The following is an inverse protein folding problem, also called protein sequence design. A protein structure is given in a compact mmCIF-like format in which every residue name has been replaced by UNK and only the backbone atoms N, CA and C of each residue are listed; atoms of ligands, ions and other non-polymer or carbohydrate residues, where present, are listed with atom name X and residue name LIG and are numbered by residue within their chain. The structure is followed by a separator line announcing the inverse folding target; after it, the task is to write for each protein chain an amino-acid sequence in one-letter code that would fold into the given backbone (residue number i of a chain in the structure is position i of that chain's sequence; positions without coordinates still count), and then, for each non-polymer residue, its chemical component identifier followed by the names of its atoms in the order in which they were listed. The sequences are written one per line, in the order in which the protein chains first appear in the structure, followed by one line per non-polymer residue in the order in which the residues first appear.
data_IF_453097379447
#
_entry.id   IF_453097379447
#
_cell.length_a   1.000
_cell.length_b   1.000
_cell.length_c   1.000
_cell.angle_alpha   90.00
_cell.angle_beta   90.00
_cell.angle_gamma   90.00
#
_symmetry.space_group_name_H-M   'P 1'
#
loop_
_entity.id
_entity.type
_entity.pdbx_description
1 polymer ?
#
# COMPACT_ATOMS: atom_id res chain seq x y z
N UNK A 1 -0.42 -14.40 -19.90
CA UNK A 1 -1.34 -15.68 -19.05
C UNK A 1 -1.00 -15.12 -17.80
N UNK A 2 -2.65 -15.10 -17.00
CA UNK A 2 -2.87 -15.01 -15.50
C UNK A 2 -3.07 -16.65 -14.97
N UNK A 3 -1.80 -17.16 -13.92
CA UNK A 3 -2.44 -18.64 -13.40
C UNK A 3 -3.17 -18.62 -12.47
N UNK A 4 -3.98 -18.94 -12.10
CA UNK A 4 -5.02 -19.08 -11.01
C UNK A 4 -4.13 -19.40 -9.33
N UNK A 5 -4.19 -18.21 -8.89
CA UNK A 5 -4.04 -18.72 -7.35
C UNK A 5 -2.55 -17.91 -7.32
N UNK A 6 -2.68 -17.27 -8.10
CA UNK A 6 -1.31 -15.98 -8.27
C UNK A 6 -1.42 -14.32 -8.14
N UNK A 7 -0.89 -13.99 -7.56
CA UNK A 7 -1.48 -12.16 -7.78
C UNK A 7 -0.86 -11.06 -9.15
N UNK A 8 -1.35 -10.24 -9.76
CA UNK A 8 -0.43 -10.14 -10.77
C UNK A 8 -0.10 -8.76 -10.29
N UNK A 9 1.61 -8.61 -10.92
CA UNK A 9 2.31 -7.69 -10.36
C UNK A 9 2.15 -6.68 -11.29
N UNK A 10 1.11 -5.14 -12.06
CA UNK A 10 1.47 -4.91 -12.70
C UNK A 10 2.55 -4.06 -13.25
N UNK A 11 3.41 -3.43 -12.62
CA UNK A 11 4.68 -3.07 -12.49
C UNK A 11 5.53 -3.74 -13.19
N UNK A 12 5.70 -5.15 -13.37
CA UNK A 12 6.39 -6.30 -13.72
C UNK A 12 6.04 -6.77 -14.87
N UNK A 13 4.70 -6.76 -15.16
CA UNK A 13 3.87 -7.34 -15.99
C UNK A 13 3.99 -9.12 -16.08
N UNK A 14 4.07 -9.39 -14.75
CA UNK A 14 4.58 -10.70 -14.52
C UNK A 14 3.24 -11.35 -13.11
N UNK A 15 3.32 -12.62 -12.87
CA UNK A 15 2.62 -12.94 -12.10
C UNK A 15 3.58 -13.48 -10.55
N UNK A 16 3.08 -13.32 -9.39
CA UNK A 16 3.89 -13.39 -8.21
C UNK A 16 3.22 -14.41 -6.95
N UNK A 17 3.60 -15.50 -6.33
CA UNK A 17 3.18 -16.59 -5.23
C UNK A 17 3.05 -16.22 -4.40
N UNK A 18 1.53 -16.01 -3.57
CA UNK A 18 1.50 -15.88 -2.11
C UNK A 18 2.46 -15.95 -1.46
N UNK A 19 2.33 -14.79 -0.59
CA UNK A 19 3.69 -14.51 0.32
C UNK A 19 5.13 -13.97 -0.21
N UNK A 20 5.02 -13.92 -1.40
CA UNK A 20 5.73 -13.21 -1.91
C UNK A 20 5.63 -11.91 -2.22
N UNK A 21 7.18 -10.53 -2.26
CA UNK A 21 7.35 -9.32 -1.92
C UNK A 21 7.42 -8.91 -3.51
N UNK A 22 7.21 -8.11 -4.15
CA UNK A 22 8.20 -7.12 -5.09
C UNK A 22 8.37 -5.51 -4.54
N UNK A 23 9.43 -4.88 -5.26
CA UNK A 23 9.37 -3.51 -4.95
C UNK A 23 8.17 -3.53 -6.90
N UNK A 24 7.92 -1.82 -6.26
CA UNK A 24 7.05 -1.18 -7.07
C UNK A 24 7.34 -0.09 -8.52
N UNK A 25 8.72 -0.24 -8.29
CA UNK A 25 9.57 0.78 -9.52
C UNK A 25 8.66 1.07 -10.69
N UNK A 26 8.43 1.94 -11.12
CA UNK A 26 9.14 3.35 -10.68
C UNK A 26 8.73 3.95 -9.64
N UNK A 27 7.69 3.44 -9.09
CA UNK A 27 7.10 4.23 -7.67
C UNK A 27 8.02 3.12 -6.28
N UNK A 28 8.05 4.63 -5.34
CA UNK A 28 8.17 3.77 -3.90
C UNK A 28 7.44 3.00 -3.45
N UNK A 29 7.55 1.76 -3.27
CA UNK A 29 6.71 1.33 -2.93
C UNK A 29 7.24 -0.32 -2.86
N UNK A 30 6.76 -1.49 -1.78
CA UNK A 30 6.36 -2.36 -2.36
C UNK A 30 5.15 -2.93 -2.04
N UNK A 31 4.99 -4.45 -2.82
CA UNK A 31 3.71 -4.75 -2.57
C UNK A 31 3.61 -6.34 -2.02
N UNK A 32 3.21 -7.13 -1.85
CA UNK A 32 2.67 -8.50 -1.02
C UNK A 32 1.74 -9.19 -1.29
N UNK A 33 1.64 -10.58 -2.41
CA UNK A 33 0.79 -10.74 -2.89
C UNK A 33 0.05 -12.07 -1.19
N UNK A 34 -0.53 -11.37 -1.02
CA UNK A 34 -1.94 -12.16 0.39
C UNK A 34 -3.14 -12.42 0.17
N UNK A 35 -3.11 -13.82 0.50
CA UNK A 35 -4.56 -14.71 0.48
C UNK A 35 -5.31 -13.55 1.73
N UNK A 36 -6.64 -13.53 1.64
CA UNK A 36 -7.78 -12.87 2.21
C UNK A 36 -8.14 -14.04 3.17
N UNK A 37 -8.83 -13.64 4.47
CA UNK A 37 -9.46 -14.92 5.41
C UNK A 37 -10.83 -14.40 5.00
N UNK A 38 -11.12 -14.17 3.98
CA UNK A 38 -12.55 -14.30 3.51
C UNK A 38 -12.96 -15.63 3.12
N UNK A 39 -14.31 -15.96 3.17
CA UNK A 39 -14.70 -17.44 2.69
C UNK A 39 -15.61 -16.68 1.59
N UNK A 40 -15.66 -16.89 0.06
CA UNK A 40 -14.24 -17.62 -0.39
C UNK A 40 -12.73 -16.91 0.13
N UNK A 41 -11.63 -17.56 -0.17
CA UNK A 41 -10.50 -16.79 0.15
C UNK A 41 -10.60 -15.84 -1.32
N UNK A 42 -9.60 -14.43 -1.47
CA UNK A 42 -9.42 -13.74 -2.28
C UNK A 42 -7.82 -13.66 -2.71
N UNK A 43 -7.24 -13.50 -3.82
CA UNK A 43 -6.05 -12.88 -3.19
C UNK A 43 -6.23 -11.02 -3.70
N UNK A 44 -4.94 -10.96 -2.62
CA UNK A 44 -4.97 -9.55 -2.49
C UNK A 44 -3.52 -9.17 -2.82
N UNK A 45 -3.41 -7.72 -3.36
CA UNK A 45 -1.79 -7.14 -3.26
C UNK A 45 -1.92 -6.23 -2.32
N UNK A 46 -1.24 -6.44 -1.45
CA UNK A 46 -0.73 -5.30 0.03
C UNK A 46 0.32 -4.51 -0.65
N UNK A 47 -0.07 -3.56 -0.94
CA UNK A 47 0.31 -2.37 -1.26
C UNK A 47 1.24 -1.86 0.19
N UNK A 48 2.65 -1.56 0.10
CA UNK A 48 3.21 -0.37 0.93
C UNK A 48 4.08 0.65 0.60
N UNK A 49 3.42 1.87 0.63
CA UNK A 49 4.58 2.83 0.01
C UNK A 49 4.69 4.10 1.39
N UNK A 50 4.91 4.98 0.48
CA UNK A 50 5.46 6.14 1.77
C UNK A 50 4.45 7.20 2.48
N UNK A 51 3.01 6.68 1.74
CA UNK A 51 1.93 7.31 2.28
C UNK A 51 1.60 8.29 1.87
N UNK A 52 1.01 9.66 2.17
CA UNK A 52 0.67 10.78 2.00
C UNK A 52 1.70 11.60 1.96
N UNK A 53 2.04 12.73 1.18
CA UNK A 53 2.66 13.88 1.18
C UNK A 53 2.07 14.83 1.98
N UNK A 54 2.79 15.70 3.14
CA UNK A 54 2.83 16.47 3.86
C UNK A 54 1.87 17.64 2.99
N UNK A 55 1.01 18.73 3.43
CA UNK A 55 0.93 19.81 2.89
C UNK A 55 1.49 20.66 2.58
N UNK A 56 2.14 21.24 1.88
CA UNK A 56 3.15 22.28 1.44
C UNK A 56 3.27 23.67 2.37
N UNK A 57 4.56 23.66 2.78
CA UNK A 57 4.73 24.41 3.69
C UNK A 57 6.00 25.55 3.87
N UNK A 58 6.13 26.71 3.63
CA UNK A 58 7.45 27.19 3.31
C UNK A 58 8.87 26.95 4.26
N UNK A 59 8.19 26.65 5.29
CA UNK A 59 8.92 26.23 6.41
C UNK A 59 9.09 24.61 6.74
N UNK A 60 9.22 23.57 5.62
CA UNK A 60 9.31 22.23 5.79
C UNK A 60 9.84 22.11 3.93
N UNK A 61 10.88 21.71 3.79
CA UNK A 61 11.57 22.03 2.32
C UNK A 61 11.99 20.34 2.00
N UNK A 62 11.69 19.49 1.48
CA UNK A 62 12.19 18.25 0.43
C UNK A 62 13.49 18.49 0.71
N UNK A 63 14.68 17.56 1.86
CA UNK A 63 15.81 17.44 1.54
C UNK A 63 16.20 16.51 0.56
N UNK A 64 16.39 17.19 -0.53
CA UNK A 64 17.24 16.53 -2.21
C UNK A 64 18.53 15.76 -1.72
N UNK A 65 19.39 16.15 -0.44
CA UNK A 65 20.72 15.47 -0.25
C UNK A 65 20.06 14.18 0.61
N UNK A 66 19.03 14.12 1.18
CA UNK A 66 18.68 13.08 2.37
C UNK A 66 18.08 11.78 1.20
N UNK A 67 17.01 12.44 0.32
CA UNK A 67 16.36 11.58 -0.27
C UNK A 67 16.65 10.93 -1.45
N UNK A 68 17.02 9.75 -1.76
CA UNK A 68 17.54 8.75 -2.65
C UNK A 68 16.45 8.23 -3.17
N UNK A 69 15.84 8.90 -3.98
CA UNK A 69 14.54 8.40 -5.10
C UNK A 69 14.90 7.04 -6.21
N UNK A 70 16.03 6.61 -5.76
CA UNK A 70 16.65 5.05 -6.49
C UNK A 70 16.80 4.29 -5.61
N UNK A 71 16.58 4.26 -4.37
CA UNK A 71 16.60 3.02 -3.53
C UNK A 71 15.79 2.52 -3.28
N UNK A 72 15.54 1.27 -2.42
CA UNK A 72 14.72 0.52 -2.37
C UNK A 72 13.63 0.89 -1.86
N UNK A 73 12.53 0.49 -1.48
CA UNK A 73 11.62 0.73 -0.35
C UNK A 73 12.45 0.30 0.73
N UNK A 74 12.01 0.97 2.40
CA UNK A 74 11.52 2.07 2.32
C UNK A 74 12.56 3.48 2.08
N UNK A 75 13.41 3.25 1.66
CA UNK A 75 14.85 3.91 1.17
C UNK A 75 14.30 5.11 0.68
N UNK A 76 13.65 5.16 -0.53
CA UNK A 76 13.33 5.89 -1.22
C UNK A 76 12.55 7.11 -0.84
N UNK A 77 11.59 6.85 0.26
CA UNK A 77 10.74 7.82 0.02
C UNK A 77 11.23 8.80 1.24
N UNK A 78 10.44 10.19 0.03
CA UNK A 78 10.95 11.62 0.41
C UNK A 78 11.23 12.07 2.37
N UNK A 79 12.24 12.49 2.35
CA UNK A 79 12.42 13.39 3.69
C UNK A 79 12.57 14.71 3.87
N UNK A 80 11.62 15.14 4.66
CA UNK A 80 11.72 16.88 4.89
C UNK A 80 12.48 17.09 6.10
N UNK A 81 12.89 18.13 5.38
CA UNK A 81 13.85 19.08 6.61
C UNK A 81 13.24 20.12 6.68
N UNK A 82 12.65 20.62 8.09
CA UNK A 82 12.22 21.56 8.61
C UNK A 82 12.79 22.77 9.81
N UNK A 83 12.26 23.80 9.39
CA UNK A 83 12.95 25.33 10.46
C UNK A 83 12.02 24.53 11.70
N UNK A 84 13.17 25.03 12.92
CA UNK A 84 12.95 24.68 14.45
C UNK A 84 11.93 25.02 14.59
N UNK A 85 11.08 24.18 15.26
CA UNK A 85 9.52 24.50 15.78
C UNK A 85 8.62 24.33 14.47
N UNK A 86 8.70 24.16 13.40
CA UNK A 86 7.83 23.56 11.93
C UNK A 86 7.66 22.15 12.26
N UNK A 87 6.37 21.99 11.78
CA UNK A 87 5.75 20.46 12.09
C UNK A 87 5.12 20.54 10.48
N UNK A 88 5.08 18.94 9.56
CA UNK A 88 4.56 18.47 8.85
C UNK A 88 3.28 18.36 8.90
N UNK A 89 2.22 18.98 8.74
CA UNK A 89 0.64 18.92 8.20
C UNK A 89 0.41 17.69 7.46
N UNK A 90 -0.49 16.55 7.89
CA UNK A 90 -0.43 16.18 6.55
C UNK A 90 -1.98 16.29 6.35
N UNK A 91 -2.88 16.35 4.65
CA UNK A 91 -4.05 15.92 4.67
C UNK A 91 -4.77 15.17 5.27
N UNK A 92 -6.02 15.03 5.83
CA UNK A 92 -6.68 14.36 6.50
C UNK A 92 -7.06 12.98 5.42
N UNK A 93 -6.45 11.90 5.41
CA UNK A 93 -7.49 10.82 4.61
C UNK A 93 -8.56 10.57 4.89
N UNK A 94 -9.68 10.64 3.55
CA UNK A 94 -11.19 10.09 3.80
C UNK A 94 -10.99 8.82 4.22
N UNK A 95 -11.44 8.75 5.72
CA UNK A 95 -11.39 6.63 6.37
C UNK A 95 -12.60 6.40 5.50
N UNK A 96 -11.91 5.33 4.92
CA UNK A 96 -13.28 4.45 4.56
C UNK A 96 -13.78 4.04 5.48
N UNK A 97 -14.92 3.59 5.60
CA UNK A 97 -15.75 2.95 7.09
C UNK A 97 -15.05 2.05 6.97
N UNK A 98 -15.23 1.88 8.40
CA UNK A 98 -14.22 0.35 8.84
C UNK A 98 -15.13 -0.59 7.87
N UNK A 99 -13.92 -1.79 7.71
CA UNK A 99 -15.09 -3.10 6.77
C UNK A 99 -16.00 -3.54 8.16
N UNK A 100 -17.28 -3.26 8.67
CA UNK A 100 -18.09 -4.16 9.48
C UNK A 100 -17.78 -5.47 10.09
N UNK A 101 -17.17 -5.07 10.96
CA UNK A 101 -16.82 -7.14 11.47
C UNK A 101 -17.43 -7.81 11.70
N UNK A 102 -19.28 -7.65 11.26
CA UNK A 102 -20.40 -8.53 10.94
C UNK A 102 -20.81 -8.71 9.29
N UNK A 103 -20.49 -9.96 9.83
CA UNK A 103 -20.50 -10.79 8.12
C UNK A 103 -20.54 -12.42 8.41
N UNK A 104 -20.02 -12.83 10.00
CA UNK A 104 -20.42 -14.02 10.51
C UNK A 104 -21.87 -14.53 10.49
N UNK A 105 -22.69 -15.35 9.77
CA UNK A 105 -23.88 -15.48 9.88
C UNK A 105 -25.13 -14.92 9.48
N UNK A 106 -25.93 -15.17 8.45
CA UNK A 106 -26.82 -15.35 8.01
C UNK A 106 -26.86 -16.54 7.10
N UNK A 107 -27.05 -18.18 7.48
CA UNK A 107 -28.41 -18.96 7.47
C UNK A 107 -28.98 -18.97 5.99
N UNK A 108 -28.88 -20.25 5.50
CA UNK A 108 -29.99 -21.40 5.47
C UNK A 108 -31.12 -20.75 4.76
N UNK A 109 -31.23 -21.47 3.24
CA UNK A 109 -31.63 -23.27 3.42
C UNK A 109 -31.88 -23.23 1.71
N UNK A 110 -33.04 -24.45 1.25
CA UNK A 110 -32.47 -24.70 0.07
C UNK A 110 -33.81 -25.16 -0.91
N UNK A 111 -33.29 -25.78 -2.70
CA UNK A 111 -34.06 -26.36 -3.05
C UNK A 111 -33.41 -27.09 -4.23
N UNK A 112 -33.21 -28.30 -4.68
CA UNK A 112 -34.23 -29.57 -4.91
C UNK A 112 -33.94 -29.47 -6.67
#
# INVERSE_FOLDING_TARGET
MISPGMCFASTRCATVEPGKTWELHPFCGRSTCVVSEDKPPRLLELVEDCGPLPLANPKCKLDEEKTNKTASFPGCCPIFTCEEGAKLEYPEIPTVAPVPEDSADASTTPKA
#
